data_IF_287347049018
#
_entry.id   IF_287347049018
#
_cell.length_a   1.000
_cell.length_b   1.000
_cell.length_c   1.000
_cell.angle_alpha   90.00
_cell.angle_beta   90.00
_cell.angle_gamma   90.00
#
_symmetry.space_group_name_H-M   'P 1'
#
loop_
_entity.id
_entity.type
_entity.pdbx_description
1 polymer ?
#
# COMPACT_ATOMS: atom_id res chain seq x y z
N UNK A 1 -0.33 -7.69 -29.74
CA UNK A 1 0.66 -6.85 -28.48
C UNK A 1 -0.26 -6.79 -27.02
N UNK A 2 -0.85 -6.47 -26.96
CA UNK A 2 -1.43 -6.79 -25.14
C UNK A 2 -1.93 -7.46 -24.60
N UNK A 3 -2.59 -8.45 -25.62
CA UNK A 3 -2.87 -9.58 -25.18
C UNK A 3 -1.91 -10.71 -24.96
N UNK A 4 -0.57 -10.40 -25.24
CA UNK A 4 0.96 -11.13 -25.29
C UNK A 4 1.33 -10.87 -23.74
N UNK A 5 1.40 -9.41 -23.73
CA UNK A 5 1.67 -8.70 -22.28
C UNK A 5 0.74 -9.08 -20.94
N UNK A 6 -0.56 -9.07 -21.41
CA UNK A 6 -1.17 -9.53 -20.51
C UNK A 6 -1.03 -11.02 -19.57
N UNK A 7 -0.94 -11.97 -21.38
CA UNK A 7 -0.58 -13.20 -20.41
C UNK A 7 0.28 -13.54 -20.19
N UNK A 8 1.77 -12.93 -20.33
CA UNK A 8 3.12 -12.82 -19.54
C UNK A 8 2.67 -12.54 -18.06
N UNK A 9 2.11 -11.06 -17.55
CA UNK A 9 2.07 -10.68 -16.72
C UNK A 9 1.09 -11.85 -15.53
N UNK A 10 0.14 -12.63 -15.82
CA UNK A 10 -0.67 -13.25 -15.55
C UNK A 10 0.06 -14.41 -15.01
N UNK A 11 0.43 -15.40 -16.22
CA UNK A 11 1.64 -16.58 -16.21
C UNK A 11 2.70 -16.46 -15.01
N UNK A 12 3.24 -14.88 -15.16
CA UNK A 12 4.26 -14.64 -14.23
C UNK A 12 4.16 -14.80 -12.55
N UNK A 13 2.79 -13.81 -12.47
CA UNK A 13 2.36 -13.91 -11.28
C UNK A 13 1.75 -14.64 -10.66
N UNK A 14 0.30 -15.99 -11.60
CA UNK A 14 0.36 -16.88 -10.87
C UNK A 14 2.10 -17.75 -10.52
N UNK A 15 2.86 -18.03 -11.24
CA UNK A 15 4.05 -18.84 -10.93
C UNK A 15 4.73 -17.95 -9.60
N UNK A 16 4.70 -17.00 -9.44
CA UNK A 16 4.98 -16.02 -8.25
C UNK A 16 4.36 -16.82 -6.97
N UNK A 17 3.14 -16.64 -7.11
CA UNK A 17 2.26 -16.91 -6.55
C UNK A 17 2.48 -18.77 -5.34
N UNK A 18 2.66 -19.42 -6.96
CA UNK A 18 3.13 -20.51 -6.63
C UNK A 18 4.66 -20.91 -5.70
N UNK A 19 5.49 -19.79 -6.10
CA UNK A 19 6.43 -20.51 -5.73
C UNK A 19 6.76 -20.10 -4.03
N UNK A 20 6.02 -18.57 -3.90
CA UNK A 20 5.39 -18.23 -2.69
C UNK A 20 4.82 -19.50 -1.68
N UNK A 21 3.93 -19.88 -2.24
CA UNK A 21 2.63 -21.24 -1.00
C UNK A 21 3.90 -22.38 -0.85
N UNK A 22 4.79 -22.60 -2.20
CA UNK A 22 5.89 -23.98 -2.13
C UNK A 22 7.22 -23.89 -1.37
N UNK A 23 7.02 -22.41 -1.25
CA UNK A 23 8.73 -21.98 -0.18
C UNK A 23 8.49 -21.72 0.93
N UNK A 24 7.41 -22.19 1.58
CA UNK A 24 6.53 -21.72 2.70
C UNK A 24 7.27 -20.70 3.52
N UNK A 25 6.74 -19.15 2.89
CA UNK A 25 7.15 -18.27 2.96
C UNK A 25 7.04 -18.07 4.38
N UNK A 26 8.11 -17.22 5.17
CA UNK A 26 8.39 -17.27 6.36
C UNK A 26 7.25 -16.78 7.00
N UNK A 27 6.41 -17.19 8.26
CA UNK A 27 5.75 -16.82 9.06
C UNK A 27 6.37 -15.38 9.65
N UNK A 28 7.96 -14.93 9.53
CA UNK A 28 8.34 -13.73 10.25
C UNK A 28 8.23 -12.43 8.87
N UNK A 29 8.21 -13.37 7.59
CA UNK A 29 7.94 -12.09 6.38
C UNK A 29 6.75 -11.56 6.80
N UNK A 30 5.72 -12.02 6.87
CA UNK A 30 4.00 -12.45 6.63
C UNK A 30 4.42 -11.32 8.01
N UNK A 31 4.67 -11.89 8.98
CA UNK A 31 4.70 -10.84 10.18
C UNK A 31 5.09 -9.61 10.04
N UNK A 32 6.19 -9.31 9.31
CA UNK A 32 6.82 -8.11 8.94
C UNK A 32 6.07 -6.97 7.89
N UNK A 33 5.13 -8.20 6.77
CA UNK A 33 4.45 -7.11 5.87
C UNK A 33 3.42 -6.64 6.68
N UNK A 34 2.62 -7.23 8.04
CA UNK A 34 1.10 -7.28 8.35
C UNK A 34 1.51 -5.99 9.28
N UNK A 35 2.93 -5.97 10.23
CA UNK A 35 3.87 -4.71 10.73
C UNK A 35 3.42 -3.47 9.92
N UNK A 36 4.37 -4.08 8.53
CA UNK A 36 4.16 -2.24 7.52
C UNK A 36 2.73 -1.81 7.29
N UNK A 37 1.84 -2.66 7.18
CA UNK A 37 0.03 -2.55 6.88
C UNK A 37 -0.28 -1.56 8.01
N UNK A 38 0.04 -2.44 9.35
CA UNK A 38 -0.42 -1.58 10.52
C UNK A 38 0.43 -0.57 10.57
N UNK A 39 1.70 0.05 10.70
CA UNK A 39 2.20 1.53 10.25
C UNK A 39 2.14 2.31 9.57
N UNK A 40 1.71 1.75 8.25
CA UNK A 40 1.09 2.57 7.40
C UNK A 40 -0.45 3.08 7.73
N UNK A 41 -1.32 2.07 8.52
CA UNK A 41 -2.80 2.51 8.75
C UNK A 41 -2.31 3.44 9.81
N UNK A 42 -1.55 3.06 10.56
CA UNK A 42 -1.32 3.79 11.96
C UNK A 42 -1.26 5.68 11.06
N UNK A 43 0.31 5.56 10.75
CA UNK A 43 0.46 6.80 10.41
C UNK A 43 -0.68 7.39 9.41
N UNK A 44 -1.44 6.76 8.54
CA UNK A 44 -2.95 7.60 8.18
C UNK A 44 -3.86 8.22 8.95
N UNK A 45 -4.05 6.96 10.28
CA UNK A 45 -5.03 7.62 11.20
C UNK A 45 -4.65 8.48 11.85
N UNK A 46 -3.11 8.82 12.34
CA UNK A 46 -2.52 9.65 12.74
C UNK A 46 -2.53 10.86 12.04
N UNK A 47 -2.70 11.01 10.88
CA UNK A 47 -2.59 12.01 10.30
C UNK A 47 -4.34 12.87 10.23
N UNK A 48 -5.52 12.05 10.01
CA UNK A 48 -6.29 12.15 10.33
C UNK A 48 -6.68 13.04 11.38
N UNK A 49 -6.56 12.25 12.65
CA UNK A 49 -6.83 12.50 14.02
C UNK A 49 -6.04 13.96 14.46
N UNK A 50 -4.77 14.09 14.32
CA UNK A 50 -3.93 15.18 15.20
C UNK A 50 -4.57 16.38 14.59
N UNK A 51 -5.63 16.34 13.37
CA UNK A 51 -6.20 17.60 12.74
C UNK A 51 -4.81 18.72 12.45
N UNK A 52 -3.97 18.50 12.23
CA UNK A 52 -2.68 19.36 11.96
C UNK A 52 -2.56 20.91 10.71
N UNK A 53 -3.88 20.25 9.75
CA UNK A 53 -4.32 20.69 8.59
C UNK A 53 -6.26 20.62 8.80
N UNK A 54 -6.32 22.05 8.79
CA UNK A 54 -7.89 21.69 8.84
C UNK A 54 -8.42 21.26 7.21
N UNK A 55 -9.37 20.75 6.88
CA UNK A 55 -9.85 19.91 5.89
C UNK A 55 -8.78 18.45 5.48
N UNK A 56 -7.69 18.42 5.74
CA UNK A 56 -7.23 17.29 5.83
C UNK A 56 -7.94 15.92 6.02
N UNK A 57 -8.59 15.21 5.28
CA UNK A 57 -8.68 13.98 5.44
C UNK A 57 -8.61 13.27 4.36
N UNK A 58 -7.23 12.40 5.02
CA UNK A 58 -7.00 11.24 3.97
C UNK A 58 -7.71 10.12 4.31
N UNK A 59 -8.69 9.37 2.88
CA UNK A 59 -9.67 8.19 3.82
C UNK A 59 -8.97 6.52 4.11
N UNK A 60 -9.18 6.27 5.25
CA UNK A 60 -8.35 4.85 5.45
C UNK A 60 -9.22 3.66 4.70
N UNK A 61 -8.89 3.53 3.47
CA UNK A 61 -9.10 2.24 2.67
C UNK A 61 -7.99 1.46 2.35
N UNK A 62 -8.32 0.29 1.77
CA UNK A 62 -6.96 -0.68 0.87
C UNK A 62 -6.35 0.48 0.06
N UNK A 63 -6.81 0.94 -0.92
CA UNK A 63 -5.89 1.82 -1.77
C UNK A 63 -5.60 2.73 -1.10
N UNK A 64 -5.41 3.34 -0.22
CA UNK A 64 -4.66 4.61 0.74
C UNK A 64 -3.85 3.65 1.69
N UNK A 65 -3.64 3.13 2.16
CA UNK A 65 -3.31 1.95 2.55
C UNK A 65 -2.18 1.27 2.39
N UNK A 66 -2.63 0.72 1.05
CA UNK A 66 -1.53 0.09 -0.03
C UNK A 66 -0.55 1.06 -0.52
N UNK A 67 -0.90 2.22 -1.09
CA UNK A 67 0.16 3.46 -1.15
C UNK A 67 1.11 3.73 0.02
N UNK A 68 0.82 3.52 0.74
CA UNK A 68 1.37 3.91 2.20
C UNK A 68 2.03 3.22 2.35
N UNK A 69 1.95 1.76 2.34
CA UNK A 69 2.74 0.85 2.16
C UNK A 69 3.96 0.74 0.71
N UNK A 70 3.20 1.14 0.23
CA UNK A 70 4.77 0.97 -0.81
C UNK A 70 5.31 1.69 -0.62
N UNK A 71 4.90 3.39 -0.59
CA UNK A 71 5.31 4.75 -0.98
C UNK A 71 6.57 5.11 0.72
N UNK A 72 5.81 4.59 1.57
CA UNK A 72 5.90 4.92 3.11
C UNK A 72 5.34 6.37 3.45
N UNK A 73 6.13 7.16 4.32
CA UNK A 73 5.65 8.40 4.77
C UNK A 73 5.49 9.69 3.26
N UNK A 74 6.70 9.52 2.56
CA UNK A 74 6.69 9.97 0.78
C UNK A 74 5.23 9.87 0.31
N UNK A 75 4.38 8.54 0.52
CA UNK A 75 3.28 8.44 -0.07
C UNK A 75 1.87 9.31 1.01
N UNK A 76 2.49 9.04 2.35
CA UNK A 76 1.10 10.01 2.65
C UNK A 76 1.31 11.35 2.39
N UNK A 77 2.55 11.75 2.69
CA UNK A 77 2.68 13.51 2.28
C UNK A 77 2.39 13.60 0.67
N UNK A 78 2.16 13.34 -0.43
CA UNK A 78 2.12 12.91 -1.42
C UNK A 78 0.32 12.92 -1.59
N UNK A 79 -0.15 12.05 -0.91
CA UNK A 79 -1.27 11.92 -0.59
C UNK A 79 -2.18 13.38 -0.10
N UNK A 80 -1.27 14.04 1.25
CA UNK A 80 -2.10 15.02 1.62
C UNK A 80 -1.54 16.41 1.11
N UNK A 81 -0.60 16.11 -0.10
CA UNK A 81 -0.03 17.43 -0.79
C UNK A 81 -1.50 17.38 -1.72
N UNK A 82 -1.86 15.78 -2.97
CA UNK A 82 -2.92 16.08 -3.48
C UNK A 82 -4.11 16.69 -2.82
N UNK A 83 -4.48 16.33 -1.94
CA UNK A 83 -6.23 17.09 -1.09
C UNK A 83 -5.48 18.17 -0.94
N UNK A 84 -4.47 19.13 -0.41
CA UNK A 84 -4.06 20.49 -0.35
C UNK A 84 -4.22 21.35 -1.29
N UNK A 85 -3.89 20.89 -2.39
CA UNK A 85 -3.18 21.91 -3.35
C UNK A 85 -4.28 21.73 -5.03
N UNK A 86 -4.90 20.60 -4.77
CA UNK A 86 -5.67 20.20 -6.01
C UNK A 86 -6.96 19.77 -5.86
N UNK A 87 -7.37 19.66 -4.91
CA UNK A 87 -8.75 19.22 -4.21
C UNK A 87 -8.97 20.11 -3.74
#
# INVERSE_FOLDING_TARGET
MKIVWLSILIISSLLLVGILLRNKLSWGWLKGFALHIVIAAGLLYLVNELAIVEGLHIPLNPITISTAVVLGVPGVLMMAGVQLFIV
#
